data_IF_008208117461
#
_entry.id   IF_008208117461
#
_cell.length_a   1.000
_cell.length_b   1.000
_cell.length_c   1.000
_cell.angle_alpha   90.00
_cell.angle_beta   90.00
_cell.angle_gamma   90.00
#
_symmetry.space_group_name_H-M   'P 1'
#
loop_
_entity.id
_entity.type
_entity.pdbx_description
1 polymer ?
#
# COMPACT_ATOMS: atom_id res chain seq x y z
N UNK A 1 30.61 -17.45 -10.11
CA UNK A 1 30.18 -16.56 -9.35
C UNK A 1 31.22 -15.52 -9.18
N UNK A 2 32.15 -15.19 -9.55
CA UNK A 2 32.64 -13.41 -10.04
C UNK A 2 32.24 -12.39 -10.52
N UNK A 3 30.81 -13.02 -11.25
CA UNK A 3 30.42 -11.66 -12.06
C UNK A 3 29.26 -10.90 -11.50
N UNK A 4 29.06 -10.66 -9.77
CA UNK A 4 28.13 -10.39 -9.21
C UNK A 4 29.33 -9.93 -8.16
N UNK A 5 30.65 -10.18 -7.94
CA UNK A 5 31.62 -9.47 -6.97
C UNK A 5 31.33 -7.91 -6.90
N UNK A 6 31.78 -7.33 -8.33
CA UNK A 6 31.64 -5.45 -8.08
C UNK A 6 30.34 -5.47 -7.18
N UNK A 7 29.16 -5.86 -7.47
CA UNK A 7 28.39 -5.48 -6.60
C UNK A 7 28.16 -5.72 -5.57
N UNK A 8 28.49 -7.06 -5.01
CA UNK A 8 28.17 -6.99 -3.54
C UNK A 8 29.52 -6.38 -2.93
N UNK A 9 30.44 -6.35 -3.47
CA UNK A 9 31.68 -5.19 -2.77
C UNK A 9 31.17 -3.88 -2.70
N UNK A 10 29.94 -3.12 -3.99
CA UNK A 10 29.42 -2.23 -3.67
C UNK A 10 28.53 -1.54 -3.01
N UNK A 11 27.63 -2.96 -1.99
CA UNK A 11 26.81 -2.89 -1.41
C UNK A 11 27.35 -3.16 0.19
N UNK A 12 28.72 -4.16 -0.19
CA UNK A 12 29.32 -4.14 1.45
C UNK A 12 29.65 -3.20 1.94
N UNK A 13 30.76 -2.05 1.14
CA UNK A 13 31.11 -0.55 1.67
C UNK A 13 30.03 -0.04 2.03
N UNK A 14 28.76 0.08 1.06
CA UNK A 14 27.47 1.24 1.94
C UNK A 14 27.42 0.72 2.91
N UNK A 15 27.23 -0.76 3.20
CA UNK A 15 26.58 -1.08 4.94
C UNK A 15 27.86 -0.63 5.74
N UNK A 16 29.18 -1.22 5.74
CA UNK A 16 30.37 -0.38 6.58
C UNK A 16 30.37 0.60 6.54
N UNK A 17 29.97 1.95 5.31
CA UNK A 17 29.60 2.89 5.50
C UNK A 17 28.91 3.23 6.94
N UNK A 18 27.31 2.83 6.62
CA UNK A 18 26.08 2.81 7.44
C UNK A 18 26.67 2.19 8.89
N UNK A 19 27.50 1.46 9.23
CA UNK A 19 27.58 0.81 10.74
C UNK A 19 28.40 1.76 11.23
N UNK A 20 29.21 2.69 10.65
CA UNK A 20 30.07 4.26 11.29
C UNK A 20 29.10 5.52 11.47
N UNK A 21 28.04 5.63 10.67
CA UNK A 21 27.43 6.82 11.14
C UNK A 21 26.21 6.52 11.04
N UNK A 22 25.28 6.90 12.41
CA UNK A 22 24.25 6.92 13.13
C UNK A 22 23.61 7.85 12.46
N UNK A 23 23.36 7.95 11.32
CA UNK A 23 22.91 9.64 10.58
C UNK A 23 23.89 10.69 10.36
N UNK A 24 24.10 11.09 9.04
CA UNK A 24 25.49 11.87 9.17
C UNK A 24 24.67 13.49 9.56
N UNK A 25 25.04 14.58 9.88
CA UNK A 25 24.19 15.63 9.79
C UNK A 25 23.57 16.08 9.26
N UNK A 26 23.54 15.44 7.57
CA UNK A 26 22.24 16.09 6.79
C UNK A 26 20.99 15.00 6.71
N UNK A 27 21.69 14.19 7.24
CA UNK A 27 20.91 12.71 7.40
C UNK A 27 19.46 13.14 9.10
N UNK A 28 20.04 13.35 9.65
CA UNK A 28 19.86 14.13 10.69
C UNK A 28 18.61 15.24 10.28
N UNK A 29 19.53 16.22 9.82
CA UNK A 29 18.77 17.30 9.06
C UNK A 29 17.59 16.99 8.33
N UNK A 30 17.75 15.86 7.60
CA UNK A 30 16.52 15.46 6.41
C UNK A 30 15.21 14.57 7.28
N UNK A 31 16.29 13.77 8.81
CA UNK A 31 14.86 13.41 9.81
C UNK A 31 14.31 14.50 10.15
N UNK A 32 15.28 15.56 10.97
CA UNK A 32 13.99 16.54 11.38
C UNK A 32 13.49 16.96 10.62
N UNK A 33 13.65 17.59 9.54
CA UNK A 33 12.73 18.33 8.34
C UNK A 33 11.69 17.31 8.27
N UNK A 34 11.92 15.87 7.89
CA UNK A 34 10.66 15.11 7.74
C UNK A 34 9.46 14.74 8.84
N UNK A 35 10.32 15.04 10.04
CA UNK A 35 9.30 15.44 11.19
C UNK A 35 8.70 16.35 11.74
N UNK A 36 9.77 17.48 10.98
CA UNK A 36 8.82 18.91 11.29
C UNK A 36 7.84 19.14 10.24
N UNK A 37 7.91 18.76 9.14
CA UNK A 37 6.94 18.93 8.30
C UNK A 37 5.56 17.77 8.29
N UNK A 38 5.85 17.16 9.07
CA UNK A 38 4.76 16.30 9.99
C UNK A 38 3.49 17.11 10.86
N UNK A 39 3.80 18.15 10.75
CA UNK A 39 3.42 18.88 11.91
C UNK A 39 2.27 20.09 11.14
N UNK A 40 2.01 20.31 10.03
CA UNK A 40 0.95 21.70 10.16
C UNK A 40 -0.49 20.64 10.00
N UNK A 41 -1.11 20.78 10.73
CA UNK A 41 -2.72 21.08 10.68
C UNK A 41 -3.12 21.76 12.57
N UNK A 42 -2.85 23.13 12.43
CA UNK A 42 -3.61 24.18 13.18
C UNK A 42 -5.40 23.90 12.78
N UNK A 43 -5.92 23.36 13.52
CA UNK A 43 -7.39 23.60 13.08
C UNK A 43 -8.09 24.30 14.40
N UNK A 44 -8.68 25.40 13.73
CA UNK A 44 -9.03 26.77 14.78
C UNK A 44 -10.80 25.92 14.51
N UNK A 45 -11.33 25.56 15.77
CA UNK A 45 -12.97 25.44 15.89
C UNK A 45 -13.51 26.26 16.84
N UNK A 46 -14.93 27.16 16.16
CA UNK A 46 -15.68 27.00 16.66
C UNK A 46 -16.22 26.49 18.13
N UNK A 47 -16.48 26.67 19.06
CA UNK A 47 -17.39 26.19 20.21
C UNK A 47 -18.07 27.43 20.84
N UNK A 48 -19.15 26.69 21.64
CA UNK A 48 -20.29 27.20 22.16
C UNK A 48 -20.64 28.78 22.10
N UNK A 49 -19.38 29.71 22.74
CA UNK A 49 -19.54 30.73 22.83
C UNK A 49 -18.85 31.47 22.15
N UNK A 50 -18.16 31.32 21.08
CA UNK A 50 -17.91 32.31 19.87
C UNK A 50 -16.07 32.81 20.53
N UNK A 51 -15.51 31.96 21.12
CA UNK A 51 -14.20 32.09 21.34
C UNK A 51 -13.38 31.02 21.06
N UNK A 52 -12.01 31.23 20.55
CA UNK A 52 -11.24 30.32 19.69
C UNK A 52 -10.74 29.60 20.97
N UNK A 53 -10.92 28.55 21.10
CA UNK A 53 -9.88 27.38 22.12
C UNK A 53 -9.20 26.49 21.28
N UNK A 54 -8.24 26.12 21.78
CA UNK A 54 -6.89 24.97 21.10
C UNK A 54 -7.39 24.12 21.48
N UNK A 55 -8.15 23.24 20.89
CA UNK A 55 -8.14 21.31 21.65
C UNK A 55 -6.44 21.12 21.59
N UNK A 56 -6.23 21.17 22.53
CA UNK A 56 -5.07 20.03 22.99
C UNK A 56 -5.52 18.35 22.84
N UNK A 57 -5.10 17.76 22.03
CA UNK A 57 -5.25 16.43 22.54
C UNK A 57 -4.16 15.92 23.66
N UNK A 58 -4.70 15.59 24.69
CA UNK A 58 -4.21 14.91 25.66
C UNK A 58 -3.13 14.27 25.08
N UNK A 59 -1.93 13.92 25.15
CA UNK A 59 -0.96 14.43 27.10
C UNK A 59 0.30 15.19 26.72
N UNK A 60 0.25 16.16 28.08
CA UNK A 60 1.68 17.06 27.53
C UNK A 60 3.03 16.72 27.06
N UNK A 61 3.77 16.83 26.10
CA UNK A 61 4.71 16.78 25.53
C UNK A 61 4.67 17.86 24.87
N UNK A 62 5.87 18.70 24.37
CA UNK A 62 6.17 19.29 22.78
C UNK A 62 5.65 18.39 21.63
N UNK A 63 4.29 19.27 21.01
CA UNK A 63 3.66 18.88 20.23
C UNK A 63 4.12 17.42 19.25
N UNK A 64 5.52 16.41 19.27
CA UNK A 64 5.96 15.52 18.77
C UNK A 64 4.98 14.14 18.15
N UNK A 65 4.70 13.59 17.47
CA UNK A 65 4.06 12.47 17.18
C UNK A 65 5.46 11.33 17.80
N UNK A 66 4.82 10.48 18.57
CA UNK A 66 5.58 9.37 19.03
C UNK A 66 6.20 9.02 17.79
N UNK A 67 7.72 8.91 18.02
CA UNK A 67 8.84 8.46 17.01
C UNK A 67 7.93 6.65 16.42
N UNK A 68 7.60 6.07 17.35
CA UNK A 68 6.90 4.83 17.29
C UNK A 68 5.76 4.99 16.20
N UNK A 69 4.78 6.00 15.96
CA UNK A 69 3.98 6.36 15.24
C UNK A 69 4.93 7.24 13.63
N UNK A 70 5.91 8.15 14.24
CA UNK A 70 6.72 8.33 12.76
C UNK A 70 7.08 6.72 12.37
N UNK A 71 7.80 5.88 12.61
CA UNK A 71 8.45 4.73 12.51
C UNK A 71 7.46 4.05 11.06
N UNK A 72 6.33 3.62 11.99
CA UNK A 72 5.21 3.16 11.45
C UNK A 72 4.55 3.49 10.45
N UNK A 73 4.73 5.08 10.08
CA UNK A 73 4.13 5.67 9.43
C UNK A 73 4.92 5.45 7.53
N UNK A 74 6.53 5.40 7.81
CA UNK A 74 7.49 5.00 7.41
C UNK A 74 7.34 3.71 6.50
N UNK A 75 7.27 3.09 7.83
CA UNK A 75 7.03 1.51 6.69
C UNK A 75 5.80 1.48 6.15
N UNK A 76 4.83 1.80 6.49
CA UNK A 76 3.18 2.23 5.84
C UNK A 76 3.78 2.72 4.61
N UNK A 77 4.69 3.75 4.30
CA UNK A 77 4.46 4.70 2.88
C UNK A 77 5.78 3.94 2.16
N UNK A 78 6.68 2.75 2.86
CA UNK A 78 7.44 1.75 2.07
C UNK A 78 6.81 0.61 1.75
N UNK A 79 5.72 0.25 2.23
CA UNK A 79 4.96 -0.53 1.60
C UNK A 79 4.37 -0.32 0.69
N UNK A 80 3.48 1.28 1.05
CA UNK A 80 2.74 2.15 -0.75
C UNK A 80 3.69 1.76 -1.91
N UNK A 81 5.17 2.28 -1.53
CA UNK A 81 5.62 2.25 -2.77
C UNK A 81 6.46 0.89 -3.08
N UNK A 82 6.51 -0.32 -2.05
CA UNK A 82 6.61 -1.38 -2.77
C UNK A 82 5.54 -1.99 -3.68
N UNK A 83 4.09 -1.30 -3.48
CA UNK A 83 2.98 -2.06 -4.17
C UNK A 83 2.37 -1.05 -5.36
N UNK A 84 3.29 0.25 -5.22
CA UNK A 84 2.34 0.98 -6.40
C UNK A 84 3.62 1.53 -7.18
N UNK A 85 5.00 1.29 -7.36
CA UNK A 85 5.92 1.35 -8.17
C UNK A 85 6.78 0.40 -8.23
N UNK A 86 7.13 -0.09 -9.75
CA UNK A 86 7.70 -1.24 -10.12
C UNK A 86 9.20 -0.14 -9.71
N UNK A 87 10.04 -1.47 -9.19
CA UNK A 87 11.22 -0.83 -9.08
C UNK A 87 12.21 -2.30 -9.01
N UNK A 88 13.49 -2.50 -8.92
CA UNK A 88 14.30 -3.17 -8.40
C UNK A 88 14.26 -3.88 -7.26
N UNK A 89 14.39 -2.67 -6.40
CA UNK A 89 13.88 -3.21 -5.02
C UNK A 89 12.85 -4.25 -4.58
N UNK A 90 11.63 -3.60 -5.57
CA UNK A 90 10.25 -4.22 -4.94
C UNK A 90 10.38 -5.48 -5.76
N UNK A 91 10.76 -5.54 -6.77
CA UNK A 91 11.32 -7.22 -8.05
C UNK A 91 11.87 -7.72 -6.83
N UNK A 92 13.16 -7.50 -6.39
CA UNK A 92 13.92 -8.54 -5.25
C UNK A 92 12.68 -8.54 -3.89
N UNK A 93 12.48 -7.57 -3.55
CA UNK A 93 11.97 -8.13 -2.18
C UNK A 93 10.32 -9.05 -2.57
N UNK A 94 10.13 -8.83 -3.37
CA UNK A 94 8.67 -10.05 -3.96
C UNK A 94 9.43 -11.45 -3.90
N UNK A 95 10.78 -11.48 -5.05
CA UNK A 95 11.30 -12.51 -5.08
C UNK A 95 12.01 -13.75 -3.85
N UNK A 96 12.20 -12.36 -3.44
CA UNK A 96 13.23 -13.01 -1.87
C UNK A 96 12.10 -13.42 -0.44
N UNK A 97 10.92 -12.90 -0.51
CA UNK A 97 9.91 -13.02 0.78
C UNK A 97 8.79 -13.54 0.19
N UNK A 98 7.83 -13.45 -1.29
CA UNK A 98 6.99 -14.05 -1.38
C UNK A 98 6.79 -15.46 -2.59
N UNK A 99 7.88 -16.12 -3.19
CA UNK A 99 8.15 -17.38 -3.15
C UNK A 99 7.27 -17.59 -3.99
N UNK A 100 6.52 -16.98 -5.05
CA UNK A 100 5.15 -17.48 -5.84
C UNK A 100 4.11 -16.95 -5.17
N UNK A 101 3.91 -16.73 -3.88
CA UNK A 101 2.63 -16.34 -2.77
C UNK A 101 2.40 -14.62 -3.95
N UNK A 102 1.42 -14.05 -3.70
CA UNK A 102 1.23 -12.55 -3.66
C UNK A 102 1.54 -12.06 -2.41
N UNK A 103 1.86 -10.95 -2.63
CA UNK A 103 2.28 -10.17 -1.75
C UNK A 103 1.13 -9.72 -0.31
N UNK A 104 -0.23 -9.54 -0.99
CA UNK A 104 -0.98 -9.38 -0.05
C UNK A 104 -1.22 -10.21 0.90
N UNK A 105 -1.35 -12.01 0.62
CA UNK A 105 -1.58 -12.77 1.20
C UNK A 105 -0.30 -13.45 1.59
N UNK A 106 0.98 -13.20 1.66
CA UNK A 106 2.22 -13.99 1.75
C UNK A 106 1.74 -14.30 2.92
N UNK A 107 2.07 -15.09 3.77
CA UNK A 107 2.12 -15.02 5.25
C UNK A 107 3.27 -15.02 6.00
N UNK A 108 3.21 -14.63 7.58
CA UNK A 108 3.88 -14.06 7.86
C UNK A 108 6.01 -15.28 8.12
N UNK A 109 6.50 -15.19 7.73
CA UNK A 109 7.87 -16.00 7.62
C UNK A 109 9.10 -15.26 8.24
N UNK A 110 9.88 -16.45 8.44
CA UNK A 110 11.84 -15.87 8.81
C UNK A 110 11.63 -14.69 7.67
N UNK A 111 12.26 -13.70 8.05
CA UNK A 111 12.49 -12.37 7.07
C UNK A 111 13.20 -11.38 8.24
N UNK A 112 13.25 -10.38 7.20
CA UNK A 112 14.57 -8.89 7.72
C UNK A 112 13.49 -8.47 8.53
N UNK A 113 13.93 -7.64 9.39
CA UNK A 113 13.30 -6.68 10.56
C UNK A 113 12.49 -5.84 9.72
N UNK A 114 13.03 -4.94 8.39
CA UNK A 114 12.19 -4.49 7.61
C UNK A 114 10.85 -5.06 7.22
N UNK A 115 10.91 -6.37 6.41
CA UNK A 115 9.86 -7.03 5.52
C UNK A 115 8.79 -7.24 6.62
N UNK A 116 9.79 -7.41 8.00
CA UNK A 116 8.19 -7.81 8.83
C UNK A 116 7.32 -6.43 9.02
N UNK A 117 8.10 -5.59 9.43
CA UNK A 117 7.45 -4.37 9.70
C UNK A 117 6.15 -3.41 8.53
N UNK A 118 6.76 -4.05 7.18
CA UNK A 118 6.46 -3.96 5.90
C UNK A 118 4.89 -5.10 6.20
N UNK A 119 5.00 -6.03 6.34
CA UNK A 119 3.66 -6.82 6.69
C UNK A 119 3.15 -6.04 7.68
N UNK A 120 3.41 -5.78 8.81
CA UNK A 120 2.60 -5.54 9.51
C UNK A 120 1.88 -4.17 9.46
N UNK A 121 2.43 -3.44 8.35
CA UNK A 121 1.77 -2.21 7.82
C UNK A 121 0.95 -2.62 6.53
N UNK A 122 0.69 -3.88 5.63
CA UNK A 122 0.37 -4.22 5.03
C UNK A 122 -0.97 -4.39 5.41
N UNK A 123 -1.47 -4.69 6.68
CA UNK A 123 -2.47 -5.47 7.54
C UNK A 123 -3.39 -4.01 7.81
N UNK A 124 -2.62 -2.74 8.05
CA UNK A 124 -3.17 -2.03 8.23
C UNK A 124 -3.50 -0.81 7.46
N UNK A 125 -2.75 -1.04 6.39
CA UNK A 125 -2.77 0.00 5.20
C UNK A 125 -3.48 -1.01 3.65
N UNK A 126 -3.50 -1.75 3.44
CA UNK A 126 -3.75 -2.33 2.19
C UNK A 126 -5.25 -2.62 1.61
N UNK A 127 -5.88 -2.27 2.48
CA UNK A 127 -7.54 -1.91 2.19
C UNK A 127 -8.06 -0.58 1.82
N UNK A 128 -6.91 0.24 2.19
CA UNK A 128 -7.19 1.42 1.93
C UNK A 128 -5.80 1.90 0.38
N UNK A 129 -5.58 1.10 -0.38
CA UNK A 129 -5.57 1.24 -1.36
C UNK A 129 -6.59 0.56 -2.41
N UNK A 130 -7.23 1.77 -2.87
CA UNK A 130 -8.23 1.20 -4.01
C UNK A 130 -7.58 1.87 -5.21
N UNK A 131 -7.41 0.33 -6.46
CA UNK A 131 -6.95 0.33 -7.39
C UNK A 131 -7.96 0.46 -8.48
N UNK A 132 -7.80 2.09 -9.36
CA UNK A 132 -9.01 2.33 -10.41
C UNK A 132 -8.75 1.13 -11.54
N UNK A 133 -9.32 0.59 -12.10
CA UNK A 133 -9.21 -0.59 -13.35
C UNK A 133 -9.11 0.88 -14.65
N UNK A 134 -8.22 0.64 -15.26
CA UNK A 134 -8.29 1.56 -16.50
C UNK A 134 -8.41 0.60 -17.64
N UNK A 135 -7.21 0.02 -18.16
CA UNK A 135 -7.00 -1.22 -18.91
C UNK A 135 -7.31 -2.63 -18.28
N UNK A 136 -7.72 -2.62 -16.85
CA UNK A 136 -7.86 -3.84 -16.17
C UNK A 136 -6.57 -4.96 -15.67
N UNK A 137 -5.71 -4.38 -15.72
CA UNK A 137 -4.24 -4.45 -15.01
C UNK A 137 -4.16 -5.34 -13.61
N UNK A 138 -5.46 -4.48 -13.25
CA UNK A 138 -5.07 -5.33 -11.30
C UNK A 138 -5.51 -6.36 -11.19
N UNK A 139 -4.67 -7.36 -10.47
CA UNK A 139 -5.14 -8.30 -9.84
C UNK A 139 -6.15 -9.21 -9.35
N UNK A 140 -7.39 -9.37 -10.73
CA UNK A 140 -8.88 -9.96 -9.60
C UNK A 140 -8.54 -10.17 -8.69
N UNK A 141 -8.12 -10.98 -7.43
CA UNK A 141 -8.27 -11.48 -6.77
C UNK A 141 -7.77 -10.37 -5.43
N UNK A 142 -6.28 -10.33 -5.49
CA UNK A 142 -5.65 -9.49 -4.40
C UNK A 142 -5.39 -7.32 -4.57
N UNK A 143 -5.93 -7.14 -5.66
CA UNK A 143 -5.59 -5.60 -5.83
C UNK A 143 -7.44 -5.72 -5.07
N UNK A 144 -7.34 -4.23 -4.36
CA UNK A 144 -8.66 -3.72 -4.05
C UNK A 144 -9.77 -2.87 -4.67
N UNK A 145 -9.92 -2.89 -6.04
CA UNK A 145 -10.16 -2.94 -7.34
C UNK A 145 -11.90 -2.55 -7.48
N UNK A 146 -13.02 -3.40 -6.65
CA UNK A 146 -13.71 -3.08 -5.93
C UNK A 146 -14.73 -2.15 -4.92
N UNK A 147 -13.22 -2.17 -4.35
CA UNK A 147 -13.65 -0.64 -3.23
C UNK A 147 -14.08 -1.69 -2.16
N UNK A 148 -14.25 -3.01 -2.02
CA UNK A 148 -14.73 -4.04 -0.68
C UNK A 148 -13.52 -4.15 0.04
N UNK A 149 -12.31 -4.54 -0.51
CA UNK A 149 -11.28 -4.88 -0.01
C UNK A 149 -10.64 -5.89 -0.94
N UNK A 150 -9.62 -6.97 -1.22
CA UNK A 150 -9.07 -8.24 -1.93
C UNK A 150 -10.20 -8.74 -2.12
N UNK A 151 -10.30 -9.52 -3.11
CA UNK A 151 -11.52 -10.36 -3.12
C UNK A 151 -11.26 -11.78 -2.46
N UNK A 152 -9.93 -11.80 -2.69
CA UNK A 152 -9.03 -13.24 -1.87
C UNK A 152 -9.82 -13.15 -0.68
N UNK A 153 -9.50 -12.20 0.34
CA UNK A 153 -9.97 -12.81 1.99
C UNK A 153 -11.42 -12.69 1.83
N UNK A 154 -12.17 -12.28 1.22
CA UNK A 154 -13.68 -12.28 1.20
C UNK A 154 -14.00 -13.56 0.33
N UNK A 155 -13.85 -14.19 -0.23
CA UNK A 155 -14.07 -15.31 -1.42
C UNK A 155 -13.46 -16.97 -1.34
N UNK A 156 -11.94 -16.69 -0.96
CA UNK A 156 -11.60 -17.33 -0.76
C UNK A 156 -11.45 -18.73 0.27
N UNK A 157 -11.94 -18.13 1.25
CA UNK A 157 -12.23 -19.22 1.99
C UNK A 157 -13.14 -20.38 2.10
N UNK A 158 -14.54 -20.05 0.83
CA UNK A 158 -15.51 -20.73 0.63
C UNK A 158 -15.33 -21.52 -0.63
N UNK A 159 -15.29 -20.75 -1.36
CA UNK A 159 -15.02 -21.10 -2.92
C UNK A 159 -13.36 -21.59 -3.63
N UNK A 160 -12.78 -21.11 -3.05
CA UNK A 160 -11.08 -21.18 -3.60
C UNK A 160 -10.54 -19.99 -4.44
N UNK A 161 -9.94 -20.16 -4.88
CA UNK A 161 -9.48 -18.77 -5.98
C UNK A 161 -9.59 -19.44 -7.87
N UNK A 162 -10.05 -19.33 -8.67
CA UNK A 162 -10.02 -19.17 -9.89
C UNK A 162 -8.63 -19.00 -10.45
N UNK A 163 -7.69 -19.75 -10.62
CA UNK A 163 -6.27 -19.41 -11.17
C UNK A 163 -6.23 -18.84 -12.48
N UNK A 164 -7.36 -19.33 -13.32
CA UNK A 164 -7.87 -19.24 -14.54
C UNK A 164 -7.69 -17.38 -14.76
N UNK A 165 -7.86 -16.71 -13.52
CA UNK A 165 -8.26 -15.33 -13.60
C UNK A 165 -7.76 -14.73 -13.31
N UNK A 166 -6.39 -14.22 -13.60
CA UNK A 166 -5.58 -13.13 -13.58
C UNK A 166 -5.78 -11.89 -12.73
N UNK A 167 -6.47 -10.82 -13.67
CA UNK A 167 -6.71 -9.47 -13.94
C UNK A 167 -7.72 -9.26 -14.15
N UNK A 168 -8.63 -8.36 -14.00
CA UNK A 168 -9.75 -7.49 -14.27
C UNK A 168 -10.44 -7.27 -15.74
N UNK A 169 -9.45 -7.38 -16.42
CA UNK A 169 -9.86 -7.57 -17.93
C UNK A 169 -9.97 -9.30 -18.20
N UNK A 170 -9.72 -10.38 -17.87
CA UNK A 170 -9.71 -11.82 -17.90
C UNK A 170 -11.24 -11.74 -18.07
N UNK A 171 -12.44 -11.20 -17.08
CA UNK A 171 -13.58 -10.72 -17.23
C UNK A 171 -14.26 -10.18 -17.84
N UNK A 172 -14.02 -9.32 -18.47
CA UNK A 172 -14.44 -8.41 -20.07
C UNK A 172 -14.61 -9.15 -20.93
N UNK A 173 -15.32 -9.02 -21.87
CA UNK A 173 -15.86 -9.21 -23.33
C UNK A 173 -17.02 -8.55 -24.05
N UNK A 174 -16.05 -8.01 -25.07
CA UNK A 174 -16.74 -6.82 -25.97
C UNK A 174 -16.88 -5.69 -25.58
N UNK A 175 -16.10 -5.24 -24.22
CA UNK A 175 -16.17 -4.24 -23.96
C UNK A 175 -17.57 -3.88 -22.83
N UNK A 176 -17.90 -5.32 -22.42
CA UNK A 176 -18.96 -5.27 -20.99
C UNK A 176 -18.44 -6.38 -20.58
N UNK A 177 -18.67 -6.22 -19.00
CA UNK A 177 -18.48 -7.60 -18.14
C UNK A 177 -19.08 -8.94 -18.67
N UNK A 178 -18.41 -9.60 -18.42
CA UNK A 178 -18.39 -10.64 -18.74
C UNK A 178 -19.45 -11.48 -17.34
N UNK A 179 -20.56 -11.29 -17.41
CA UNK A 179 -21.46 -11.28 -16.37
C UNK A 179 -21.66 -13.10 -15.86
N UNK A 180 -21.89 -13.98 -17.12
CA UNK A 180 -21.44 -15.31 -16.84
C UNK A 180 -20.65 -15.75 -16.32
N UNK A 181 -19.59 -15.12 -16.75
CA UNK A 181 -18.02 -15.41 -15.92
C UNK A 181 -17.68 -15.08 -14.35
N UNK A 182 -18.65 -13.82 -14.33
CA UNK A 182 -18.28 -13.17 -12.75
C UNK A 182 -19.50 -14.02 -11.98
N UNK A 183 -20.63 -14.75 -12.26
CA UNK A 183 -21.45 -15.33 -11.84
C UNK A 183 -20.80 -16.67 -11.01
N UNK A 184 -20.17 -17.42 -12.52
CA UNK A 184 -19.08 -18.49 -12.42
C UNK A 184 -18.15 -18.40 -11.08
N UNK A 185 -17.46 -17.38 -10.75
CA UNK A 185 -16.45 -17.55 -10.10
C UNK A 185 -16.52 -16.55 -8.67
N UNK A 186 -18.23 -16.07 -8.86
CA UNK A 186 -17.92 -15.21 -7.56
C UNK A 186 -19.14 -15.36 -6.65
N UNK A 187 -19.75 -15.32 -5.48
CA UNK A 187 -20.91 -15.63 -5.05
C UNK A 187 -21.59 -14.19 -5.44
N UNK A 188 -23.05 -14.41 -5.40
CA UNK A 188 -23.95 -12.97 -6.29
C UNK A 188 -23.99 -12.14 -5.94
N UNK A 189 -23.56 -11.69 -4.61
CA UNK A 189 -23.50 -10.41 -3.76
C UNK A 189 -22.71 -10.11 -4.72
N UNK A 190 -21.53 -10.59 -4.46
CA UNK A 190 -20.21 -9.96 -4.78
C UNK A 190 -20.34 -9.22 -6.61
N UNK A 191 -20.88 -10.50 -7.15
CA UNK A 191 -21.07 -10.28 -8.78
C UNK A 191 -21.87 -9.09 -8.67
N UNK A 192 -23.27 -9.07 -8.10
CA UNK A 192 -24.56 -8.25 -8.54
C UNK A 192 -23.29 -6.24 -8.45
N UNK A 193 -22.76 -6.49 -7.45
CA UNK A 193 -21.89 -4.97 -7.07
C UNK A 193 -21.22 -4.98 -8.07
N UNK A 194 -20.46 -5.74 -8.62
CA UNK A 194 -19.47 -5.42 -9.73
C UNK A 194 -20.47 -4.96 -10.65
N UNK A 195 -21.20 -5.64 -11.35
CA UNK A 195 -21.84 -5.37 -12.52
C UNK A 195 -22.76 -4.44 -12.38
N UNK A 196 -23.44 -3.65 -11.22
CA UNK A 196 -24.51 -2.90 -10.80
C UNK A 196 -23.49 -1.57 -10.54
N UNK A 197 -22.47 -1.62 -9.86
CA UNK A 197 -21.53 -0.32 -9.35
C UNK A 197 -20.22 -0.10 -10.28
N UNK A 198 -20.27 -1.02 -10.86
CA UNK A 198 -18.76 -0.92 -11.65
C UNK A 198 -18.90 -0.23 -13.04
N UNK A 199 -17.87 0.11 -13.46
CA UNK A 199 -18.20 0.43 -14.68
C UNK A 199 -16.52 -0.19 -15.88
N UNK A 200 -16.85 -1.39 -16.52
CA UNK A 200 -16.11 -2.40 -17.40
C UNK A 200 -14.34 -1.63 -17.59
N UNK A 201 -13.48 -2.19 -17.39
CA UNK A 201 -12.50 -1.85 -18.03
C UNK A 201 -11.93 -1.17 -19.67
N UNK A 202 -11.97 -0.14 -19.56
CA UNK A 202 -11.97 0.57 -21.38
C UNK A 202 -10.79 -0.46 -22.01
N UNK A 203 -10.52 -0.72 -23.60
CA UNK A 203 -9.78 -1.16 -24.27
C UNK A 203 -8.62 -0.10 -24.46
N UNK A 204 -7.72 0.24 -23.25
CA UNK A 204 -7.13 1.50 -23.39
C UNK A 204 -5.30 0.79 -22.90
N UNK A 205 -4.59 1.83 -23.06
CA UNK A 205 -2.99 1.38 -22.57
C UNK A 205 -2.32 2.20 -21.55
N UNK A 206 -3.38 2.27 -20.92
CA UNK A 206 -3.09 2.85 -19.37
C UNK A 206 -3.48 1.72 -18.24
N UNK A 207 -2.17 1.71 -17.68
CA UNK A 207 -2.15 1.00 -16.28
C UNK A 207 -3.36 1.63 -15.26
N UNK A 208 -3.87 0.33 -14.45
CA UNK A 208 -4.33 0.43 -13.50
C UNK A 208 -3.89 1.60 -12.11
N UNK A 209 -4.34 2.73 -11.40
CA UNK A 209 -3.83 3.46 -10.38
C UNK A 209 -3.94 2.94 -9.20
N UNK A 210 -3.78 3.31 -8.25
CA UNK A 210 -3.76 3.12 -6.88
C UNK A 210 -4.13 4.11 -6.37
N UNK A 211 -4.70 4.51 -6.06
CA UNK A 211 -5.46 5.74 -4.91
C UNK A 211 -5.53 5.37 -3.60
N UNK A 212 -5.26 5.85 -2.70
CA UNK A 212 -5.05 6.51 -1.33
C UNK A 212 -6.44 6.78 -0.76
N UNK A 213 -7.21 6.12 0.13
CA UNK A 213 -8.65 6.39 0.08
C UNK A 213 -8.83 7.39 1.39
N UNK A 214 -7.87 7.57 2.16
CA UNK A 214 -7.39 9.01 3.12
C UNK A 214 -7.33 10.02 2.42
N UNK A 215 -6.71 10.50 1.35
CA UNK A 215 -6.21 11.47 0.81
C UNK A 215 -7.43 12.25 -0.59
N UNK A 216 -7.79 13.20 -1.09
CA UNK A 216 -7.98 13.92 -2.04
C UNK A 216 -7.57 13.57 -3.27
N UNK A 217 -5.98 13.81 -2.64
CA UNK A 217 -5.22 13.71 -4.26
C UNK A 217 -4.55 12.36 -4.31
N UNK A 218 -5.06 11.22 -3.63
CA UNK A 218 -5.34 9.74 -3.81
C UNK A 218 -3.97 9.37 -3.69
N UNK A 219 -2.98 10.18 -3.04
CA UNK A 219 -1.23 9.88 -2.59
C UNK A 219 -0.98 9.29 -1.41
N UNK A 220 -0.19 8.49 -1.26
CA UNK A 220 0.32 8.15 0.18
C UNK A 220 0.48 9.64 0.91
N UNK A 221 0.14 9.91 1.46
CA UNK A 221 1.50 10.84 2.96
C UNK A 221 1.59 10.04 4.01
N UNK A 222 2.44 10.59 5.00
CA UNK A 222 2.76 10.54 6.60
C UNK A 222 1.68 11.20 6.74
N UNK A 223 1.29 12.31 6.57
CA UNK A 223 0.02 13.14 7.31
C UNK A 223 -1.05 12.87 7.55
N UNK A 224 -1.33 11.53 6.68
CA UNK A 224 -2.73 11.42 7.27
C UNK A 224 -2.78 9.71 7.98
N UNK A 225 -1.52 9.09 7.67
CA UNK A 225 -1.66 8.05 8.03
C UNK A 225 -1.85 7.79 10.01
N UNK A 226 -1.46 8.65 10.85
CA UNK A 226 -1.74 9.04 11.80
C UNK A 226 -1.64 10.69 12.35
#
# INVERSE_FOLDING_TARGET
>A
MEYYQPMITKVLDRLQSWKGKLLSIGGRAILITHVLQIQGQVTTGIGHHGVPYVCHRKKGGIGFRSLHDVAKALFCKLWWKYRTKPSLWSSFMSQKYCKKMNSVVVQWRKGSHVWRKMLECRDLVEHLIIWQPRMGSSLFWYDNWTGLGALYFLIAQNFGVDESVHNVWDVVYGGEWNTQRLYEILLEEFAEHIIVNLQPPAAQVVLDVPVWSLESKGQFSVRTTW
#
